data_IF_835817520463
#
_entry.id   IF_835817520463
#
_cell.length_a   1.000
_cell.length_b   1.000
_cell.length_c   1.000
_cell.angle_alpha   90.00
_cell.angle_beta   90.00
_cell.angle_gamma   90.00
#
_symmetry.space_group_name_H-M   'P 1'
#
loop_
_entity.id
_entity.type
_entity.pdbx_description
1 polymer ?
#
# COMPACT_ATOMS: atom_id res chain seq x y z
N UNK A 1 -13.00 -24.25 -10.63
CA UNK A 1 -12.03 -23.30 -9.30
C UNK A 1 -11.91 -21.78 -10.03
N UNK A 2 -12.21 -20.54 -9.03
CA UNK A 2 -12.70 -19.71 -9.43
C UNK A 2 -11.08 -19.13 -10.19
N UNK A 3 -11.04 -18.87 -11.13
CA UNK A 3 -10.05 -17.81 -11.56
C UNK A 3 -9.85 -16.77 -11.38
N UNK A 4 -8.67 -16.36 -10.30
CA UNK A 4 -8.16 -15.27 -9.71
C UNK A 4 -8.06 -14.00 -10.98
N UNK A 5 -9.59 -13.41 -11.19
CA UNK A 5 -9.29 -12.59 -12.02
C UNK A 5 -8.84 -10.54 -11.78
N UNK A 6 -8.99 -10.40 -11.22
CA UNK A 6 -8.52 -8.87 -10.54
C UNK A 6 -7.39 -9.04 -10.82
N UNK A 7 -6.69 -8.18 -11.67
CA UNK A 7 -5.08 -7.44 -11.70
C UNK A 7 -4.86 -6.83 -10.11
N UNK A 8 -6.03 -6.36 -9.51
CA UNK A 8 -5.67 -5.43 -8.48
C UNK A 8 -5.36 -6.54 -7.21
N UNK A 9 -6.24 -7.86 -6.93
CA UNK A 9 -5.74 -8.76 -6.05
C UNK A 9 -4.21 -9.22 -6.67
N UNK A 10 -3.72 -9.20 -7.84
CA UNK A 10 -2.57 -9.79 -8.17
C UNK A 10 -1.57 -8.43 -7.52
N UNK A 11 -1.85 -7.06 -8.07
CA UNK A 11 -0.78 -6.01 -7.22
C UNK A 11 -0.69 -6.37 -5.81
N UNK A 12 -1.95 -5.90 -4.95
CA UNK A 12 -1.72 -6.60 -3.77
C UNK A 12 -1.05 -6.89 -2.85
N UNK A 13 -1.30 -8.73 -3.84
CA UNK A 13 -0.37 -9.42 -3.23
C UNK A 13 0.95 -9.63 -3.32
N UNK A 14 1.94 -8.59 -4.77
CA UNK A 14 3.12 -8.18 -4.91
C UNK A 14 3.54 -6.90 -3.80
N UNK A 15 2.55 -5.98 -3.48
CA UNK A 15 3.08 -5.59 -2.65
C UNK A 15 3.43 -5.79 -0.98
N UNK A 16 2.38 -7.10 -0.69
CA UNK A 16 2.60 -7.93 0.50
C UNK A 16 4.20 -8.57 0.40
N UNK A 17 3.72 -9.35 -0.95
CA UNK A 17 5.59 -9.75 -0.49
C UNK A 17 6.63 -8.67 -0.97
N UNK A 18 6.52 -7.42 -1.10
CA UNK A 18 7.58 -6.66 -0.92
C UNK A 18 7.91 -6.43 0.16
N UNK A 19 6.93 -5.85 0.96
CA UNK A 19 6.73 -5.43 2.43
C UNK A 19 7.25 -6.97 3.01
N UNK A 20 7.35 -7.97 3.14
CA UNK A 20 7.50 -9.12 3.85
C UNK A 20 9.39 -9.07 3.21
N UNK A 21 9.58 -8.88 2.02
CA UNK A 21 11.06 -8.92 1.88
C UNK A 21 12.07 -7.21 2.37
N UNK A 22 11.36 -6.30 2.46
CA UNK A 22 12.47 -5.16 2.90
C UNK A 22 12.03 -5.51 4.14
N UNK A 23 11.44 -6.08 5.25
CA UNK A 23 11.09 -6.01 6.36
C UNK A 23 11.65 -7.54 7.30
N UNK A 24 11.51 -8.61 6.71
CA UNK A 24 11.93 -9.63 7.32
C UNK A 24 10.36 -10.44 7.46
N UNK A 25 9.55 -9.60 8.09
CA UNK A 25 8.57 -10.29 8.35
C UNK A 25 7.67 -11.08 7.52
N UNK A 26 7.03 -12.05 8.42
CA UNK A 26 5.75 -13.13 7.80
C UNK A 26 5.08 -12.69 6.95
N UNK A 27 4.49 -12.80 5.69
CA UNK A 27 3.49 -12.42 4.77
C UNK A 27 2.31 -12.12 5.33
N UNK A 28 1.73 -12.98 5.97
CA UNK A 28 0.37 -12.65 6.98
C UNK A 28 0.38 -11.39 7.44
N UNK A 29 1.25 -10.84 7.83
CA UNK A 29 1.93 -9.67 9.16
C UNK A 29 2.19 -8.61 8.12
N UNK A 30 2.76 -9.09 7.19
CA UNK A 30 2.58 -7.55 5.77
C UNK A 30 1.23 -7.56 5.16
N UNK A 31 0.33 -9.04 5.09
CA UNK A 31 -0.51 -8.74 4.71
C UNK A 31 -1.41 -8.09 5.64
N UNK A 32 -1.79 -8.11 6.50
CA UNK A 32 -2.57 -7.17 7.53
C UNK A 32 -2.31 -6.03 7.73
N UNK A 33 -0.86 -5.56 7.64
CA UNK A 33 -0.46 -4.27 7.24
C UNK A 33 -0.96 -3.79 6.39
N UNK A 34 -0.66 -3.99 5.33
CA UNK A 34 -0.85 -3.70 4.21
C UNK A 34 -2.80 -3.38 4.25
N UNK A 35 -3.52 -4.19 4.50
CA UNK A 35 -5.06 -4.07 4.96
C UNK A 35 -5.08 -2.88 5.65
N UNK A 36 -5.00 -3.17 7.06
CA UNK A 36 -5.00 -2.17 8.28
C UNK A 36 -4.54 -0.98 7.76
N UNK A 37 -3.49 -0.55 7.87
CA UNK A 37 -2.80 0.09 8.29
C UNK A 37 -2.66 1.47 6.51
N UNK A 38 -2.50 0.52 5.90
CA UNK A 38 -2.51 1.48 4.38
C UNK A 38 -3.24 1.71 3.75
N UNK A 39 -4.17 0.65 3.66
CA UNK A 39 -5.59 0.64 2.88
C UNK A 39 -6.87 1.14 3.71
N UNK A 40 -6.83 0.87 5.00
CA UNK A 40 -8.00 1.49 6.08
C UNK A 40 -9.34 0.18 5.80
N UNK A 41 -8.98 -1.13 5.49
CA UNK A 41 -9.61 -2.34 5.76
C UNK A 41 -9.65 -2.83 6.79
N UNK A 42 -10.72 -3.64 7.36
CA UNK A 42 -10.78 -4.59 8.30
C UNK A 42 -9.61 -5.80 8.18
N UNK A 43 -9.36 -6.35 7.30
CA UNK A 43 -8.48 -7.36 7.18
C UNK A 43 -7.94 -7.44 5.88
N UNK A 44 -7.40 -8.20 5.48
CA UNK A 44 -6.62 -9.06 4.08
C UNK A 44 -8.05 -9.54 3.00
N UNK A 45 -8.82 -10.36 3.91
CA UNK A 45 -9.55 -10.91 3.24
C UNK A 45 -11.07 -10.20 2.59
N UNK A 46 -10.97 -8.91 3.43
CA UNK A 46 -12.00 -7.86 3.22
C UNK A 46 -11.47 -7.14 1.67
N UNK A 47 -10.30 -6.45 2.00
CA UNK A 47 -9.99 -6.41 0.76
C UNK A 47 -9.41 -6.84 -0.51
N UNK A 48 -9.12 -8.04 -0.05
CA UNK A 48 -8.95 -9.10 -1.58
C UNK A 48 -10.60 -9.15 -1.96
N UNK A 49 -11.10 -9.40 -1.12
CA UNK A 49 -12.81 -9.76 -1.88
C UNK A 49 -13.19 -8.06 -2.38
N UNK A 50 -13.09 -7.36 -2.08
CA UNK A 50 -13.07 -5.41 -2.81
C UNK A 50 -12.78 -5.55 -3.88
N UNK A 51 -11.29 -5.59 -4.27
CA UNK A 51 -10.56 -5.98 -4.98
C UNK A 51 -10.66 -6.79 -6.17
N UNK A 52 -11.42 -7.85 -5.92
CA UNK A 52 -12.51 -8.88 -6.73
C UNK A 52 -13.60 -8.65 -7.14
N UNK A 53 -14.42 -7.99 -6.54
CA UNK A 53 -15.87 -7.13 -6.89
C UNK A 53 -15.79 -6.06 -7.40
N UNK A 54 -14.54 -5.40 -7.78
CA UNK A 54 -14.19 -4.14 -8.17
C UNK A 54 -14.66 -2.90 -7.01
N UNK A 55 -15.41 -3.21 -5.68
CA UNK A 55 -16.01 -2.30 -4.75
C UNK A 55 -14.60 -1.55 -3.98
N UNK A 56 -13.35 -1.38 -4.52
CA UNK A 56 -12.09 -0.50 -3.82
C UNK A 56 -12.84 0.71 -3.88
N UNK A 57 -12.15 1.36 -2.78
CA UNK A 57 -12.19 2.64 -2.77
C UNK A 57 -11.82 3.37 -4.30
N UNK A 58 -11.95 4.66 -4.10
CA UNK A 58 -11.27 5.58 -5.22
C UNK A 58 -9.79 5.93 -5.16
N UNK A 59 -9.66 5.99 -3.66
CA UNK A 59 -8.22 5.79 -3.22
C UNK A 59 -7.43 4.86 -3.28
N UNK A 60 -8.56 3.94 -2.64
CA UNK A 60 -7.30 2.56 -3.17
C UNK A 60 -7.40 1.39 -4.07
N UNK A 61 -8.12 2.36 -5.31
CA UNK A 61 -7.80 2.19 -6.66
C UNK A 61 -6.92 2.78 -7.29
N UNK A 62 -6.69 4.33 -7.00
CA UNK A 62 -5.32 4.81 -7.39
C UNK A 62 -3.99 4.69 -7.10
N UNK A 63 -4.36 4.23 -5.62
CA UNK A 63 -2.82 3.55 -5.38
C UNK A 63 -2.20 2.28 -5.29
N UNK A 64 -3.42 1.39 -5.69
CA UNK A 64 -3.30 0.12 -6.57
C UNK A 64 -3.06 -0.11 -7.91
N UNK A 65 -3.53 0.65 -8.76
CA UNK A 65 -3.65 0.68 -10.40
C UNK A 65 -2.53 1.58 -10.84
N UNK A 66 -2.14 2.44 -10.01
CA UNK A 66 -1.04 3.85 -10.58
C UNK A 66 -1.27 4.41 -11.74
N UNK A 67 -2.86 4.68 -12.04
CA UNK A 67 -3.55 4.81 -13.68
C UNK A 67 -3.13 6.57 -13.94
N UNK A 68 -3.36 6.99 -12.95
CA UNK A 68 -3.43 8.90 -13.23
C UNK A 68 -2.35 9.28 -12.01
N UNK A 69 -0.89 9.54 -12.84
CA UNK A 69 -0.23 10.30 -11.82
C UNK A 69 -0.34 11.54 -11.18
N UNK A 70 -1.30 11.93 -11.57
CA UNK A 70 -2.00 13.44 -10.55
C UNK A 70 -2.44 13.24 -9.48
N UNK A 71 -3.81 12.33 -9.85
CA UNK A 71 -4.66 11.90 -8.72
C UNK A 71 -3.81 10.70 -7.36
N UNK A 72 -2.99 9.95 -8.02
CA UNK A 72 -1.65 9.14 -7.37
C UNK A 72 -0.93 10.12 -6.41
N UNK A 73 -0.48 11.12 -7.12
CA UNK A 73 0.65 11.83 -6.21
C UNK A 73 -0.55 12.71 -5.42
N UNK A 74 -1.54 13.25 -5.53
CA UNK A 74 -3.00 13.59 -4.26
C UNK A 74 -3.40 13.20 -3.20
N UNK A 75 -3.68 11.48 -3.58
CA UNK A 75 -3.99 10.54 -3.04
C UNK A 75 -2.66 10.33 -1.81
N UNK A 76 -1.63 9.84 -2.73
CA UNK A 76 -0.23 9.78 -1.50
C UNK A 76 0.01 11.37 -0.68
N UNK A 77 -0.34 12.38 -1.06
CA UNK A 77 0.03 13.48 -0.50
C UNK A 77 -0.86 13.39 0.73
N UNK A 78 -2.68 13.24 0.36
CA UNK A 78 -3.42 13.25 1.28
C UNK A 78 -3.31 12.17 2.50
N UNK A 79 -2.84 11.13 2.55
CA UNK A 79 -2.68 10.10 3.18
C UNK A 79 -1.35 10.19 4.38
N UNK A 80 0.17 10.85 3.85
CA UNK A 80 1.18 11.14 4.43
C UNK A 80 1.22 10.71 5.23
N UNK A 81 0.69 12.00 6.44
CA UNK A 81 0.69 12.14 7.86
C UNK A 81 0.49 10.92 8.48
N UNK A 82 -0.99 10.29 7.99
CA UNK A 82 -1.58 9.15 8.63
C UNK A 82 -0.67 8.42 8.69
N UNK A 83 0.02 7.67 7.20
CA UNK A 83 1.41 6.65 7.01
C UNK A 83 3.09 6.41 8.27
N UNK A 84 2.82 7.92 8.29
CA UNK A 84 3.91 8.43 9.25
C UNK A 84 3.75 8.12 10.25
N UNK A 85 2.44 8.27 11.02
CA UNK A 85 1.79 7.90 12.34
C UNK A 85 1.54 6.30 12.36
N UNK A 86 1.39 5.62 11.80
CA UNK A 86 0.79 4.20 11.77
C UNK A 86 2.50 3.77 11.34
N UNK A 87 3.35 4.09 10.68
CA UNK A 87 4.40 3.21 10.43
C UNK A 87 5.64 3.12 11.27
N UNK A 88 5.61 4.17 12.14
CA UNK A 88 6.26 4.15 13.49
C UNK A 88 5.70 3.95 14.48
N UNK A 89 4.03 3.51 14.54
CA UNK A 89 3.53 2.85 15.73
C UNK A 89 3.71 1.60 15.42
N UNK A 90 4.09 0.73 14.19
CA UNK A 90 4.45 -0.53 14.11
C UNK A 90 6.05 -1.18 14.47
N UNK A 91 5.91 -2.01 15.38
CA UNK A 91 6.97 -2.36 15.75
C UNK A 91 8.05 -2.85 14.92
N UNK A 92 7.65 -3.54 13.59
CA UNK A 92 8.99 -4.52 12.77
C UNK A 92 9.07 -3.43 11.92
N UNK A 93 8.47 -2.43 11.79
CA UNK A 93 8.36 -0.99 10.69
C UNK A 93 9.49 0.18 11.54
N UNK A 94 9.35 0.42 12.82
CA UNK A 94 10.41 1.18 13.35
C UNK A 94 11.52 1.14 12.71
N UNK A 95 12.36 0.34 12.14
CA UNK A 95 13.71 0.95 11.85
C UNK A 95 13.52 1.01 10.63
N UNK A 96 12.37 1.40 9.44
CA UNK A 96 12.36 1.89 8.40
C UNK A 96 11.95 3.42 8.61
N UNK A 97 12.15 4.18 7.41
CA UNK A 97 11.66 5.11 6.91
C UNK A 97 10.43 4.92 6.09
N UNK A 98 9.43 6.08 6.28
CA UNK A 98 7.81 6.11 5.94
C UNK A 98 8.06 5.82 3.93
N UNK A 99 9.03 6.52 3.75
CA UNK A 99 9.39 6.91 2.32
C UNK A 99 9.91 5.77 1.29
N UNK A 100 10.90 5.08 2.41
CA UNK A 100 11.76 3.42 1.68
C UNK A 100 10.03 2.85 2.15
N UNK A 101 9.31 2.47 3.03
CA UNK A 101 7.90 1.52 3.59
C UNK A 101 7.28 1.62 1.79
N UNK A 102 6.55 3.01 1.89
CA UNK A 102 5.50 3.51 0.79
C UNK A 102 6.59 3.46 -0.29
N UNK A 103 7.31 3.25 -0.75
CA UNK A 103 7.96 3.46 -2.05
C UNK A 103 7.73 2.07 -2.37
N UNK A 104 8.54 1.27 -1.72
CA UNK A 104 8.54 -0.28 -1.51
C UNK A 104 6.95 -1.10 -1.89
N UNK A 105 6.29 -0.33 -1.34
CA UNK A 105 4.75 -0.44 -1.17
C UNK A 105 4.04 -1.00 -3.01
N UNK A 106 4.23 1.01 -3.06
CA UNK A 106 3.79 1.03 -4.58
C UNK A 106 4.91 0.60 -5.68
N UNK A 107 6.08 0.52 -5.30
CA UNK A 107 6.80 0.04 -6.24
C UNK A 107 7.30 1.38 -6.83
N UNK A 108 7.21 2.53 -6.43
CA UNK A 108 7.45 4.00 -6.86
C UNK A 108 9.54 4.22 -6.41
N UNK A 109 9.44 4.79 -7.47
CA UNK A 109 11.00 5.17 -7.20
C UNK A 109 11.49 6.03 -6.19
N UNK A 110 12.32 5.74 -4.58
CA UNK A 110 12.03 6.39 -3.59
C UNK A 110 12.26 8.16 -4.68
N UNK A 111 12.97 8.65 -5.34
CA UNK A 111 13.42 9.91 -5.64
C UNK A 111 11.97 10.79 -5.92
N UNK A 112 11.18 10.09 -7.08
CA UNK A 112 9.84 9.88 -7.30
C UNK A 112 9.25 10.51 -6.30
N UNK A 113 8.93 9.55 -5.40
CA UNK A 113 8.09 9.30 -4.17
C UNK A 113 8.48 10.70 -3.07
N UNK A 114 9.95 10.98 -3.78
CA UNK A 114 10.38 12.25 -2.79
C UNK A 114 10.11 13.88 -2.90
N UNK A 115 9.59 13.97 -4.84
CA UNK A 115 9.37 14.64 -5.20
C UNK A 115 7.10 14.65 -4.93
N UNK A 116 6.99 13.99 -4.66
CA UNK A 116 5.03 14.45 -4.65
C UNK A 116 5.17 14.37 -3.05
N UNK A 117 6.10 14.22 -2.27
CA UNK A 117 6.18 14.87 -0.51
C UNK A 117 6.41 16.13 -0.11
N UNK A 118 7.85 16.57 -1.03
CA UNK A 118 7.99 17.56 -1.23
C UNK A 118 7.13 19.01 -1.40
N UNK A 119 6.08 18.57 -2.32
CA UNK A 119 5.17 19.57 -2.83
C UNK A 119 4.07 19.54 -2.10
N UNK A 120 3.87 18.80 -0.57
CA UNK A 120 2.76 18.91 0.38
C UNK A 120 2.88 20.23 1.00
#
# INVERSE_FOLDING_TARGET
MPEENSQSVKILKKQARRLANLTGCKLNQAQRTIAIDFYNYKSWDLLKRAADSGSLTEESKQLIELSNPVEVAITIQSNWDRWNITISAIEYLKSFDTQTVVSTLLNIPENDLKKIIDNL
#
